data_IF_925381404128
#
_entry.id   IF_925381404128
#
_cell.length_a   1.000
_cell.length_b   1.000
_cell.length_c   1.000
_cell.angle_alpha   90.00
_cell.angle_beta   90.00
_cell.angle_gamma   90.00
#
_symmetry.space_group_name_H-M   'P 1'
#
loop_
_entity.id
_entity.type
_entity.pdbx_description
1 polymer ?
#
# COMPACT_ATOMS: atom_id res chain seq x y z
N UNK A 1 -41.60 6.53 29.17
CA UNK A 1 -39.82 7.14 27.87
C UNK A 1 -39.34 5.73 27.79
N UNK A 2 -39.16 5.04 27.33
CA UNK A 2 -38.79 3.97 26.83
C UNK A 2 -36.94 4.15 26.20
N UNK A 3 -36.10 3.69 27.00
CA UNK A 3 -34.83 4.14 26.57
C UNK A 3 -34.13 3.83 24.99
N UNK A 4 -32.90 4.25 24.55
CA UNK A 4 -32.37 3.87 23.37
C UNK A 4 -31.82 2.14 22.89
N UNK A 5 -32.68 1.45 22.42
CA UNK A 5 -32.58 0.25 22.27
C UNK A 5 -30.98 0.04 21.76
N UNK A 6 -30.18 -0.90 22.48
CA UNK A 6 -28.97 -1.28 21.80
C UNK A 6 -28.95 -2.73 20.87
N UNK A 7 -28.14 -2.69 20.04
CA UNK A 7 -28.52 -3.33 19.29
C UNK A 7 -27.32 -4.79 19.58
N UNK A 8 -27.41 -6.33 19.51
CA UNK A 8 -26.44 -7.19 20.61
C UNK A 8 -25.22 -6.89 20.45
N UNK A 9 -24.67 -6.05 19.64
CA UNK A 9 -23.05 -5.73 19.51
C UNK A 9 -22.54 -3.90 20.47
N UNK A 10 -23.68 -3.80 21.47
CA UNK A 10 -23.39 -2.74 21.97
C UNK A 10 -23.57 -1.29 21.53
N UNK A 11 -23.63 -1.32 20.08
CA UNK A 11 -24.10 -0.05 19.12
C UNK A 11 -25.64 0.26 19.49
N UNK A 12 -26.17 1.24 19.26
CA UNK A 12 -27.15 2.24 19.32
C UNK A 12 -28.06 1.68 18.57
N UNK A 13 -29.27 1.14 18.03
CA UNK A 13 -30.19 0.67 17.02
C UNK A 13 -30.31 1.98 16.09
N UNK A 14 -30.33 2.38 15.11
CA UNK A 14 -30.44 2.96 14.36
C UNK A 14 -31.89 3.25 14.55
N UNK A 15 -32.51 4.44 15.01
CA UNK A 15 -34.07 4.38 14.68
C UNK A 15 -34.50 4.76 13.25
N UNK A 16 -35.33 3.62 13.19
CA UNK A 16 -35.40 3.90 11.28
C UNK A 16 -35.75 5.65 11.08
N UNK A 17 -36.86 6.13 11.71
CA UNK A 17 -37.33 7.53 11.46
C UNK A 17 -35.35 8.44 10.59
N UNK A 18 -34.91 8.66 11.37
CA UNK A 18 -33.29 9.08 11.23
C UNK A 18 -32.67 8.52 10.62
N UNK A 19 -32.65 7.11 9.75
CA UNK A 19 -32.32 6.85 8.91
C UNK A 19 -33.49 7.63 7.43
N UNK A 20 -34.17 7.36 7.61
CA UNK A 20 -35.23 8.07 6.43
C UNK A 20 -34.86 9.27 6.31
N UNK A 21 -35.06 10.50 7.16
CA UNK A 21 -34.21 11.27 7.39
C UNK A 21 -33.23 12.09 6.29
N UNK A 22 -31.92 10.98 7.05
CA UNK A 22 -30.57 11.22 6.32
C UNK A 22 -30.76 10.77 4.69
N UNK A 23 -31.32 9.68 4.21
CA UNK A 23 -31.82 9.19 2.88
C UNK A 23 -32.51 10.73 1.79
N UNK A 24 -33.33 11.36 3.06
CA UNK A 24 -34.02 12.36 2.46
C UNK A 24 -32.97 13.63 1.87
N UNK A 25 -32.33 14.24 3.25
CA UNK A 25 -31.73 15.07 3.44
C UNK A 25 -30.49 15.08 1.23
N UNK A 26 -29.89 13.48 1.48
CA UNK A 26 -29.47 13.44 0.40
C UNK A 26 -29.67 13.63 -0.60
N UNK A 27 -31.07 12.98 -0.83
CA UNK A 27 -32.12 13.02 -1.60
C UNK A 27 -31.61 14.71 -2.21
N UNK A 28 -32.58 15.64 -1.55
CA UNK A 28 -32.37 16.62 -1.73
C UNK A 28 -31.10 17.23 -1.91
N UNK A 29 -29.75 16.82 -0.89
CA UNK A 29 -28.57 17.83 -1.88
C UNK A 29 -28.06 16.86 -3.33
N UNK A 30 -29.05 16.04 -3.81
CA UNK A 30 -28.54 15.36 -5.08
C UNK A 30 -29.21 16.32 -6.01
N UNK A 31 -30.76 16.98 -5.59
CA UNK A 31 -31.34 17.98 -6.43
C UNK A 31 -30.55 19.56 -6.66
N UNK A 32 -29.53 19.84 -6.17
CA UNK A 32 -28.15 21.13 -5.80
C UNK A 32 -29.26 22.01 -4.43
N UNK A 33 -29.72 21.28 -3.88
CA UNK A 33 -30.36 22.34 -2.49
C UNK A 33 -28.99 22.53 -1.55
N UNK A 34 -29.31 23.98 -1.12
CA UNK A 34 -28.60 24.29 -0.25
C UNK A 34 -28.41 23.40 1.28
N UNK A 35 -27.56 23.49 1.93
CA UNK A 35 -27.84 23.42 3.35
C UNK A 35 -28.91 23.70 4.18
N UNK A 36 -28.78 24.94 3.62
CA UNK A 36 -29.86 25.98 4.59
C UNK A 36 -31.12 25.82 3.81
N UNK A 37 -30.94 25.14 2.76
CA UNK A 37 -32.56 24.72 2.03
C UNK A 37 -33.44 23.54 2.42
N UNK A 38 -31.75 22.58 2.49
CA UNK A 38 -32.50 21.19 3.27
C UNK A 38 -33.13 21.51 4.72
N UNK A 39 -32.54 22.08 5.34
CA UNK A 39 -32.52 22.61 6.87
C UNK A 39 -34.19 22.97 7.03
N UNK A 40 -34.79 24.23 6.13
CA UNK A 40 -35.48 24.83 6.09
C UNK A 40 -36.86 23.20 5.55
N UNK A 41 -36.33 22.78 4.92
CA UNK A 41 -37.33 21.39 4.22
C UNK A 41 -37.48 20.68 4.98
N UNK A 42 -36.42 20.14 5.71
CA UNK A 42 -36.45 18.97 7.11
C UNK A 42 -36.86 19.52 7.95
N UNK A 43 -37.62 21.00 8.35
CA UNK A 43 -37.53 21.39 9.86
C UNK A 43 -36.64 21.54 10.82
N UNK A 44 -35.11 21.24 10.67
CA UNK A 44 -34.09 21.07 11.34
C UNK A 44 -33.25 22.14 11.41
N UNK A 45 -32.01 22.12 12.04
CA UNK A 45 -30.79 23.20 12.28
C UNK A 45 -30.11 22.97 10.94
N UNK A 46 -29.76 23.92 10.31
CA UNK A 46 -28.50 23.35 9.18
C UNK A 46 -27.49 22.62 9.36
N UNK A 47 -26.55 22.28 10.53
CA UNK A 47 -25.60 21.54 10.97
C UNK A 47 -26.39 19.94 11.39
N UNK A 48 -27.87 20.06 11.74
CA UNK A 48 -28.00 18.82 11.74
C UNK A 48 -28.10 18.25 10.21
N UNK A 49 -28.79 19.36 8.98
CA UNK A 49 -29.25 18.72 7.65
C UNK A 49 -27.47 18.40 6.98
N UNK A 50 -26.62 19.16 7.19
CA UNK A 50 -25.85 19.03 6.83
C UNK A 50 -24.67 17.58 7.35
N UNK A 51 -25.22 16.94 8.39
CA UNK A 51 -24.60 16.05 9.10
C UNK A 51 -24.98 14.94 8.77
N UNK A 52 -26.75 14.91 8.16
CA UNK A 52 -27.94 13.86 8.11
C UNK A 52 -27.27 13.64 6.41
N UNK A 53 -26.86 14.48 5.19
CA UNK A 53 -26.37 14.57 4.40
C UNK A 53 -25.06 13.53 4.09
N UNK A 54 -23.97 14.59 5.20
CA UNK A 54 -22.96 12.93 5.02
C UNK A 54 -22.92 11.57 5.61
N UNK A 55 -24.05 11.42 6.89
CA UNK A 55 -24.41 10.52 7.31
C UNK A 55 -24.65 9.24 6.17
N UNK A 56 -25.70 9.72 5.40
CA UNK A 56 -26.69 9.11 4.25
C UNK A 56 -25.01 9.12 3.26
N UNK A 57 -24.54 9.87 2.85
CA UNK A 57 -23.17 9.60 1.99
C UNK A 57 -22.46 8.61 2.10
N UNK A 58 -22.03 8.84 3.76
CA UNK A 58 -21.23 7.69 4.56
C UNK A 58 -21.67 6.38 4.16
N UNK A 59 -22.85 5.97 4.53
CA UNK A 59 -23.89 5.08 4.51
C UNK A 59 -24.12 4.68 3.13
N UNK A 60 -24.24 5.19 2.08
CA UNK A 60 -24.13 5.28 0.65
C UNK A 60 -22.92 4.47 0.09
N UNK A 61 -22.03 5.46 0.48
CA UNK A 61 -20.50 5.49 0.16
C UNK A 61 -20.06 3.44 0.82
N UNK A 62 -20.90 3.31 1.84
CA UNK A 62 -20.48 1.97 2.32
C UNK A 62 -21.57 0.93 1.90
N UNK A 63 -21.43 0.54 0.30
CA UNK A 63 -21.67 -0.95 -0.03
C UNK A 63 -21.35 -1.68 0.97
N UNK A 64 -21.62 -2.49 1.99
CA UNK A 64 -21.02 -2.89 2.95
C UNK A 64 -20.05 -3.65 2.77
N UNK A 65 -18.94 -3.03 3.29
CA UNK A 65 -17.28 -3.46 3.38
C UNK A 65 -17.46 -5.00 3.53
N UNK A 66 -18.23 -5.58 4.40
CA UNK A 66 -18.39 -6.84 4.92
C UNK A 66 -18.58 -8.05 3.59
N UNK A 67 -19.82 -7.07 2.48
CA UNK A 67 -20.01 -7.28 1.20
C UNK A 67 -19.01 -7.90 0.17
N UNK A 68 -18.75 -6.69 0.22
CA UNK A 68 -16.90 -6.28 -0.94
C UNK A 68 -15.95 -7.20 -0.05
N UNK A 69 -15.58 -7.40 0.87
CA UNK A 69 -14.19 -8.48 1.85
C UNK A 69 -15.17 -10.24 0.93
N UNK A 70 -16.21 -9.95 1.32
CA UNK A 70 -16.61 -11.50 1.15
C UNK A 70 -16.74 -11.90 -0.41
N UNK A 71 -17.17 -10.84 -1.28
CA UNK A 71 -16.69 -10.78 -2.37
C UNK A 71 -15.54 -11.34 -2.57
N UNK A 72 -14.43 -10.31 -2.50
CA UNK A 72 -12.88 -10.87 -2.56
C UNK A 72 -12.29 -12.28 -1.85
N UNK A 73 -12.59 -12.76 -0.68
CA UNK A 73 -12.33 -13.62 0.02
C UNK A 73 -13.09 -15.15 -1.04
N UNK A 74 -14.39 -14.91 -1.67
CA UNK A 74 -14.59 -16.12 -2.69
C UNK A 74 -13.75 -16.36 -3.75
N UNK A 75 -13.34 -14.64 -4.35
CA UNK A 75 -12.28 -14.81 -5.11
C UNK A 75 -11.01 -15.47 -4.89
N UNK A 76 -10.70 -15.23 -3.75
CA UNK A 76 -9.57 -15.64 -3.78
C UNK A 76 -9.21 -17.46 -3.42
N UNK A 77 -10.64 -18.07 -2.80
CA UNK A 77 -10.88 -19.46 -2.41
C UNK A 77 -10.69 -19.97 -3.73
N UNK A 78 -10.98 -19.56 -5.05
CA UNK A 78 -11.52 -20.05 -6.25
C UNK A 78 -9.17 -19.87 -7.16
N UNK A 79 -9.22 -19.19 -6.76
CA UNK A 79 -7.81 -18.86 -7.18
C UNK A 79 -6.78 -19.99 -6.28
N UNK A 80 -6.91 -20.52 -5.35
CA UNK A 80 -6.32 -21.20 -4.04
C UNK A 80 -6.81 -22.22 -4.78
N UNK A 81 -7.91 -22.85 -5.05
CA UNK A 81 -8.47 -24.01 -5.55
C UNK A 81 -7.21 -24.32 -6.82
N UNK A 82 -7.63 -23.52 -7.91
CA UNK A 82 -6.73 -23.27 -9.10
C UNK A 82 -5.23 -23.99 -8.83
N UNK A 83 -4.56 -22.82 -8.05
CA UNK A 83 -3.39 -23.00 -7.41
C UNK A 83 -2.70 -24.56 -7.05
N UNK A 84 -4.27 -25.02 -6.11
CA UNK A 84 -3.36 -26.67 -5.39
C UNK A 84 -3.82 -27.48 -6.59
N UNK A 85 -4.46 -27.64 -7.84
CA UNK A 85 -4.61 -28.00 -8.72
C UNK A 85 -3.45 -28.13 -9.33
N UNK A 86 -2.65 -27.10 -9.87
CA UNK A 86 -1.60 -27.34 -10.08
C UNK A 86 -0.41 -28.33 -8.92
N UNK A 87 -0.53 -28.28 -8.02
CA UNK A 87 0.06 -29.53 -6.87
C UNK A 87 -0.49 -30.11 -7.13
N UNK A 88 -1.50 -31.10 -7.75
CA UNK A 88 -1.66 -32.28 -7.58
C UNK A 88 -1.62 -32.61 -8.82
N UNK A 89 -1.28 -31.88 -9.80
CA UNK A 89 -1.09 -32.68 -11.17
C UNK A 89 0.24 -32.66 -11.36
N UNK A 90 0.69 -33.74 -11.85
CA UNK A 90 2.10 -34.22 -12.61
C UNK A 90 2.42 -33.09 -13.54
N UNK A 91 3.55 -32.68 -13.58
CA UNK A 91 4.23 -31.59 -14.57
C UNK A 91 5.76 -31.93 -15.55
N UNK A 92 5.92 -32.18 -16.73
CA UNK A 92 7.01 -32.36 -17.08
C UNK A 92 7.64 -31.44 -17.32
N UNK A 93 9.11 -31.71 -17.30
CA UNK A 93 9.76 -30.98 -18.77
C UNK A 93 9.56 -30.22 -19.65
N UNK A 94 8.91 -29.03 -20.53
CA UNK A 94 9.02 -29.18 -21.65
C UNK A 94 10.11 -28.45 -22.44
N UNK A 95 10.53 -28.65 -23.55
CA UNK A 95 11.96 -27.89 -24.36
C UNK A 95 11.32 -27.68 -25.80
N UNK A 96 11.24 -26.59 -26.23
CA UNK A 96 11.02 -27.04 -27.71
C UNK A 96 9.71 -27.23 -28.25
N UNK A 97 8.60 -27.32 -27.16
CA UNK A 97 7.52 -28.25 -27.01
C UNK A 97 7.14 -29.09 -27.19
N UNK A 98 8.12 -30.12 -26.74
CA UNK A 98 8.36 -31.87 -26.73
C UNK A 98 8.76 -32.20 -24.70
N UNK A 99 8.33 -32.93 -24.74
CA UNK A 99 8.44 -33.30 -22.72
C UNK A 99 10.17 -33.59 -23.22
N UNK A 100 10.71 -33.41 -22.26
CA UNK A 100 11.92 -33.99 -22.06
C UNK A 100 11.96 -35.35 -21.72
N UNK A 101 12.97 -36.09 -21.76
CA UNK A 101 13.15 -37.60 -21.09
C UNK A 101 14.37 -37.73 -20.99
N UNK A 102 14.29 -38.62 -19.78
CA UNK A 102 16.15 -39.16 -19.25
C UNK A 102 16.79 -39.83 -20.12
N UNK A 103 16.40 -40.73 -21.25
CA UNK A 103 17.13 -41.53 -22.03
C UNK A 103 15.94 -41.24 -23.69
N UNK A 104 16.76 -42.06 -24.28
CA UNK A 104 16.08 -41.90 -25.86
C UNK A 104 15.07 -42.93 -25.51
N UNK A 105 13.42 -42.73 -25.47
CA UNK A 105 12.54 -43.28 -25.45
C UNK A 105 12.22 -43.76 -24.03
N UNK A 106 12.91 -43.50 -23.15
CA UNK A 106 12.51 -43.46 -21.67
C UNK A 106 11.80 -42.86 -20.96
N UNK A 107 11.82 -42.38 -19.85
CA UNK A 107 11.18 -41.45 -18.57
C UNK A 107 11.10 -40.46 -19.09
N UNK A 108 9.34 -39.76 -19.02
CA UNK A 108 9.30 -38.05 -19.06
C UNK A 108 10.22 -37.97 -17.73
N UNK A 109 11.00 -37.02 -17.85
CA UNK A 109 11.61 -35.50 -16.96
C UNK A 109 10.50 -34.63 -15.88
N UNK A 110 10.01 -35.30 -14.87
CA UNK A 110 9.16 -34.58 -13.95
C UNK A 110 9.71 -33.20 -13.68
N UNK A 111 8.84 -32.14 -14.01
CA UNK A 111 8.91 -30.74 -13.39
C UNK A 111 8.37 -30.51 -12.06
N UNK A 112 9.31 -29.71 -10.95
CA UNK A 112 8.68 -29.70 -9.88
C UNK A 112 8.53 -27.47 -9.78
N UNK A 113 9.04 -27.35 -10.74
CA UNK A 113 8.61 -25.45 -11.19
C UNK A 113 7.23 -25.26 -10.59
N UNK A 114 6.09 -26.16 -11.95
CA UNK A 114 5.17 -25.60 -11.78
C UNK A 114 4.41 -25.89 -10.27
N UNK A 115 4.81 -26.48 -9.67
CA UNK A 115 4.90 -26.72 -8.05
C UNK A 115 5.09 -25.74 -7.24
N UNK A 116 6.59 -25.45 -7.47
CA UNK A 116 6.78 -24.07 -6.27
C UNK A 116 6.11 -22.87 -7.07
N UNK A 117 6.05 -22.83 -8.47
CA UNK A 117 4.91 -21.53 -8.62
C UNK A 117 4.07 -21.24 -7.87
N UNK A 118 2.65 -22.51 -7.68
CA UNK A 118 1.98 -22.77 -7.33
C UNK A 118 1.88 -22.78 -5.75
N UNK A 119 3.15 -22.78 -5.08
CA UNK A 119 2.94 -22.81 -3.87
C UNK A 119 2.90 -21.19 -3.37
N UNK A 120 4.58 -20.55 -4.09
CA UNK A 120 4.39 -18.57 -4.09
C UNK A 120 2.89 -18.30 -4.52
N UNK A 121 2.14 -18.26 -5.11
CA UNK A 121 1.02 -17.95 -5.66
C UNK A 121 -0.38 -18.42 -4.36
N UNK A 122 -0.28 -19.48 -3.94
CA UNK A 122 -1.18 -19.96 -2.57
C UNK A 122 -0.22 -18.44 -1.13
N UNK A 123 0.89 -18.66 -1.18
CA UNK A 123 0.89 -17.90 -0.12
C UNK A 123 0.83 -16.49 -0.04
N UNK A 124 1.01 -16.11 -1.31
CA UNK A 124 0.56 -14.35 -1.65
C UNK A 124 -1.27 -14.29 -1.48
N UNK A 125 -1.94 -14.91 -1.88
CA UNK A 125 -3.47 -15.27 -1.72
C UNK A 125 -3.70 -15.22 -0.22
N UNK A 126 -2.82 -16.37 0.40
CA UNK A 126 -2.95 -16.35 2.03
C UNK A 126 -2.54 -14.77 3.08
N UNK A 127 -1.21 -14.79 2.01
CA UNK A 127 -1.01 -13.31 2.54
C UNK A 127 -2.22 -11.94 2.80
N UNK A 128 -2.88 -11.80 1.27
CA UNK A 128 -4.29 -11.18 0.93
C UNK A 128 -5.32 -11.46 1.98
N UNK A 129 -5.63 -12.76 1.95
CA UNK A 129 -6.93 -13.04 2.91
C UNK A 129 -6.54 -12.88 4.64
N UNK A 130 -5.42 -12.88 4.97
CA UNK A 130 -5.02 -12.36 6.44
C UNK A 130 -4.82 -11.07 6.25
N UNK A 131 -4.87 -10.26 5.43
CA UNK A 131 -4.52 -8.65 5.25
C UNK A 131 -6.31 -8.69 5.27
N UNK A 132 -7.15 -9.01 4.68
CA UNK A 132 -8.77 -9.07 4.39
C UNK A 132 -9.31 -9.39 5.95
N UNK A 133 -9.04 -10.15 6.52
CA UNK A 133 -9.43 -10.48 8.02
C UNK A 133 -8.57 -9.92 9.31
N UNK A 134 -7.74 -9.04 8.64
CA UNK A 134 -7.30 -8.20 9.80
C UNK A 134 -6.18 -9.37 11.29
N UNK A 135 -6.00 -10.41 10.48
CA UNK A 135 -4.89 -11.42 11.26
C UNK A 135 -3.83 -10.70 11.02
N UNK A 136 -2.65 -9.86 10.58
CA UNK A 136 -1.73 -9.27 10.27
C UNK A 136 -1.89 -8.23 12.38
N UNK A 137 -0.32 -8.53 12.72
CA UNK A 137 -0.49 -7.44 13.64
C UNK A 137 -0.28 -6.20 13.31
N UNK A 138 -0.83 -5.40 13.66
CA UNK A 138 -0.54 -3.70 13.35
C UNK A 138 1.09 -3.44 13.26
N UNK A 139 1.76 -3.20 12.62
CA UNK A 139 2.94 -2.49 12.65
C UNK A 139 3.21 -1.05 12.63
N UNK A 140 3.25 -0.78 14.67
CA UNK A 140 3.34 0.66 14.78
C UNK A 140 5.15 0.92 13.99
N UNK A 141 4.72 2.00 13.29
CA UNK A 141 5.94 2.79 12.61
C UNK A 141 5.52 3.98 13.90
N UNK A 142 7.26 3.84 14.23
CA UNK A 142 7.38 5.10 15.30
C UNK A 142 7.99 6.01 14.26
N UNK A 143 7.45 7.46 13.88
CA UNK A 143 7.57 8.36 13.96
C UNK A 143 8.83 9.20 13.99
N UNK A 144 9.80 8.62 14.91
CA UNK A 144 11.37 8.43 15.54
C UNK A 144 12.50 8.31 15.03
N UNK A 145 12.36 7.29 14.06
CA UNK A 145 13.24 6.74 12.96
C UNK A 145 13.41 7.53 11.92
N UNK A 146 13.20 8.47 11.62
CA UNK A 146 13.26 9.98 10.56
C UNK A 146 14.05 10.87 11.74
N UNK A 147 13.67 10.76 12.43
CA UNK A 147 14.30 12.34 12.81
C UNK A 147 15.95 11.83 13.31
N UNK A 148 16.13 10.25 13.88
CA UNK A 148 17.08 9.24 13.74
C UNK A 148 18.40 9.59 13.16
N UNK A 149 17.73 9.59 11.79
CA UNK A 149 18.48 9.10 10.58
C UNK A 149 19.10 10.58 10.29
N UNK A 150 18.42 11.59 11.03
CA UNK A 150 18.61 12.94 10.70
C UNK A 150 20.25 13.32 10.92
N UNK A 151 20.00 13.52 12.41
CA UNK A 151 20.79 13.41 13.61
C UNK A 151 22.08 12.56 13.46
N UNK A 152 21.95 11.14 13.35
CA UNK A 152 23.40 10.87 12.90
C UNK A 152 24.25 11.49 11.82
N UNK A 153 23.48 11.73 10.87
CA UNK A 153 24.02 12.62 9.54
C UNK A 153 24.79 13.56 9.82
N UNK A 154 24.28 14.57 10.69
CA UNK A 154 24.98 15.68 11.19
C UNK A 154 26.16 15.46 12.01
N UNK A 155 25.76 14.51 13.43
CA UNK A 155 26.43 14.21 13.59
C UNK A 155 28.10 13.33 12.75
N UNK A 156 27.80 12.40 12.23
CA UNK A 156 28.77 12.14 11.34
C UNK A 156 29.61 13.38 10.81
N UNK A 157 28.90 14.09 9.94
CA UNK A 157 29.46 15.20 9.38
C UNK A 157 30.42 16.13 10.03
N UNK A 158 29.86 16.37 11.32
CA UNK A 158 30.76 17.02 12.13
C UNK A 158 31.99 16.75 12.52
N UNK A 159 31.96 15.32 13.02
CA UNK A 159 33.12 14.83 13.41
C UNK A 159 33.90 14.47 12.29
N UNK A 160 33.55 14.64 10.75
CA UNK A 160 34.74 14.70 9.45
C UNK A 160 35.20 16.01 9.76
N UNK A 161 34.54 17.05 9.97
CA UNK A 161 35.09 18.33 9.69
C UNK A 161 36.32 18.48 10.77
N UNK A 162 36.11 18.02 11.50
CA UNK A 162 36.91 18.68 12.66
C UNK A 162 38.30 18.14 13.00
N UNK A 163 38.87 17.59 12.10
CA UNK A 163 40.70 17.32 12.00
C UNK A 163 41.31 17.83 10.03
N UNK A 164 40.90 18.49 9.61
CA UNK A 164 41.53 20.04 8.78
C UNK A 164 42.11 20.83 9.15
N UNK A 165 42.90 21.16 10.25
CA UNK A 165 43.90 22.19 10.28
C UNK A 165 44.45 21.73 10.97
N UNK A 166 45.73 21.20 9.85
CA UNK A 166 47.46 20.70 10.05
C UNK A 166 47.91 22.14 9.17
N UNK A 167 48.51 22.97 9.97
CA UNK A 167 48.76 24.07 9.37
C UNK A 167 50.51 23.94 9.02
N UNK A 168 50.46 23.89 7.93
CA UNK A 168 51.85 23.57 6.88
C UNK A 168 52.25 24.83 6.65
N UNK A 169 53.36 25.52 7.70
CA UNK A 169 54.30 26.08 7.68
C UNK A 169 55.63 25.48 6.96
N UNK A 170 55.53 25.77 5.57
CA UNK A 170 56.74 26.41 5.06
C UNK A 170 57.03 26.83 4.31
N UNK A 171 58.31 27.71 4.42
CA UNK A 171 58.23 29.54 4.20
C UNK A 171 58.76 29.29 2.47
N UNK A 172 58.53 30.90 2.36
CA UNK A 172 58.58 31.06 0.64
C UNK A 172 60.18 30.78 0.52
N UNK A 173 60.04 30.41 -0.52
CA UNK A 173 61.53 30.10 -1.44
C UNK A 173 61.41 31.08 -2.85
N UNK A 174 62.30 32.50 -2.54
CA UNK A 174 62.48 33.60 -3.72
C UNK A 174 62.20 33.17 -5.20
N UNK A 175 61.38 34.01 -6.19
CA UNK A 175 61.46 34.29 -7.49
C UNK A 175 63.40 34.11 -8.39
N UNK A 176 62.35 33.70 -9.41
CA UNK A 176 62.78 34.32 -10.91
C UNK A 176 62.23 33.81 -12.10
N UNK A 177 61.29 34.55 -12.65
CA UNK A 177 60.74 34.74 -14.41
C UNK A 177 61.41 35.64 -14.97
N UNK A 178 62.01 35.10 -16.44
CA UNK A 178 60.85 35.00 -17.52
C UNK A 178 60.94 33.83 -18.63
N UNK A 179 60.25 33.67 -19.43
CA UNK A 179 60.21 34.23 -21.00
C UNK A 179 59.88 33.22 -21.83
N UNK A 180 59.33 33.66 -23.10
CA UNK A 180 58.46 32.52 -23.98
C UNK A 180 59.04 32.01 -25.19
N UNK A 181 58.83 30.95 -25.67
CA UNK A 181 58.96 30.37 -26.84
C UNK A 181 59.30 28.90 -27.08
N UNK A 182 58.60 28.28 -27.93
CA UNK A 182 58.13 28.26 -28.97
C UNK A 182 58.35 26.73 -30.19
N UNK A 183 57.49 26.30 -30.77
CA UNK A 183 57.66 25.54 -31.97
C UNK A 183 57.71 23.84 -31.73
N UNK A 184 56.79 23.13 -32.56
CA UNK A 184 57.33 21.72 -32.75
C UNK A 184 56.30 20.96 -32.71
N UNK A 185 55.46 20.48 -33.26
CA UNK A 185 55.60 19.32 -34.52
C UNK A 185 56.13 18.48 -33.76
N UNK A 186 56.45 17.06 -34.11
CA UNK A 186 54.93 16.05 -34.90
C UNK A 186 55.35 15.10 -34.28
N UNK A 187 54.17 14.03 -34.26
CA UNK A 187 54.03 12.41 -33.93
C UNK A 187 54.56 11.80 -35.24
N UNK A 188 55.08 10.47 -34.22
CA UNK A 188 55.12 8.86 -35.13
C UNK A 188 55.21 7.58 -34.13
#
# INVERSE_FOLDING_TARGET
>A
MTGPTRDGNGRFDRDPETAKRDAEACRLRAQNMSYRQIAAELGVDVHTAYDAVQRALRDTLQEPADDVRRLALMRLDEYARHAREVLRNTHYVVSQGRVVRLTRGGTPLEDDMPKLQAIDRLLKIETQVSDLLGLKAPQRVSIDAQNLGEEIRDLIAALVTGDEDEDLDDEEGQADEPGPDGRGDEPA
#
